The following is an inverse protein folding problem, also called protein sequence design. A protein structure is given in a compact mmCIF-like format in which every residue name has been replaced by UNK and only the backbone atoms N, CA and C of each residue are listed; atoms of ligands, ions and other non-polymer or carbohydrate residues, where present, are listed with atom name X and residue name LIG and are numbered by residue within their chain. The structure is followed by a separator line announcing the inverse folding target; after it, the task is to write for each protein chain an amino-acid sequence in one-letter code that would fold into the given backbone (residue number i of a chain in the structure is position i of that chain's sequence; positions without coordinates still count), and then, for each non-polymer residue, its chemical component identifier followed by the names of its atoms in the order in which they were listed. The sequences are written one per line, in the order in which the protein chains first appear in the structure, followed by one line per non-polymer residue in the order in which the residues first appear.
data_IF_787045647518
#
_entry.id   IF_787045647518
#
_cell.length_a   1.000
_cell.length_b   1.000
_cell.length_c   1.000
_cell.angle_alpha   90.00
_cell.angle_beta   90.00
_cell.angle_gamma   90.00
#
_symmetry.space_group_name_H-M   'P 1'
#
loop_
_entity.id
_entity.type
_entity.pdbx_description
1 polymer ?
#
# COMPACT_ATOMS: atom_id res chain seq x y z
N UNK A 1 -14.70 -0.82 36.97
CA UNK A 1 -14.09 -1.67 35.49
C UNK A 1 -12.32 -0.86 35.85
N UNK A 2 -11.82 -1.82 35.27
CA UNK A 2 -10.35 -2.33 35.14
C UNK A 2 -9.93 -2.03 33.93
N UNK A 3 -8.53 -1.69 33.39
CA UNK A 3 -7.74 -1.53 32.15
C UNK A 3 -6.57 -1.44 32.31
N UNK A 4 -5.86 -1.05 31.26
CA UNK A 4 -4.33 -0.96 30.81
C UNK A 4 -4.60 0.30 30.43
N UNK A 5 -3.59 1.55 30.44
CA UNK A 5 -3.14 2.56 29.80
C UNK A 5 -1.84 2.69 29.22
N UNK A 6 -1.55 2.92 27.86
CA UNK A 6 -0.01 2.59 27.61
C UNK A 6 -0.10 4.26 26.70
N UNK A 7 1.20 4.59 27.78
CA UNK A 7 1.39 6.73 27.46
C UNK A 7 2.67 6.38 26.21
N UNK A 8 2.50 7.38 25.79
CA UNK A 8 4.12 7.80 25.07
C UNK A 8 5.11 9.39 25.56
N UNK A 9 5.66 9.88 25.86
CA UNK A 9 5.51 11.61 26.00
C UNK A 9 7.42 10.94 25.05
N UNK A 10 6.98 11.69 23.33
CA UNK A 10 7.57 12.05 23.17
C UNK A 10 9.02 13.03 23.64
N UNK A 11 8.72 13.89 24.15
CA UNK A 11 9.91 14.72 25.19
C UNK A 11 11.06 14.25 25.82
N UNK A 12 10.13 13.01 26.20
CA UNK A 12 11.14 12.44 27.26
C UNK A 12 11.72 11.07 26.94
N UNK A 13 11.18 11.22 25.44
CA UNK A 13 11.65 9.87 24.77
C UNK A 13 11.71 8.68 25.57
N UNK A 14 10.37 8.55 25.77
CA UNK A 14 9.38 7.45 26.62
C UNK A 14 8.38 6.72 25.50
N UNK A 15 8.13 5.76 24.93
CA UNK A 15 7.30 5.71 24.31
C UNK A 15 6.87 4.15 24.84
N UNK A 16 5.78 3.64 24.65
CA UNK A 16 4.64 2.83 24.75
C UNK A 16 4.49 2.07 26.13
N UNK A 17 4.80 3.04 27.34
CA UNK A 17 4.87 2.49 28.89
C UNK A 17 3.57 2.22 29.53
N UNK A 18 3.55 1.10 29.38
CA UNK A 18 2.41 0.30 29.86
C UNK A 18 1.82 0.41 31.26
N UNK A 19 0.74 0.77 32.16
CA UNK A 19 0.66 0.38 33.50
C UNK A 19 -1.19 -0.01 33.39
N UNK A 20 -1.48 -0.77 34.74
CA UNK A 20 -2.66 -0.64 34.96
C UNK A 20 -3.70 0.27 35.69
N UNK A 21 -4.79 0.36 35.11
CA UNK A 21 -5.89 1.32 35.64
C UNK A 21 -7.37 0.88 36.28
N UNK A 22 -7.64 1.94 36.83
CA UNK A 22 -8.91 1.58 37.33
C UNK A 22 -9.78 2.41 36.95
N UNK A 23 -11.68 2.35 36.71
CA UNK A 23 -12.55 3.09 36.39
C UNK A 23 -13.06 3.43 37.88
N UNK A 24 -13.56 4.75 38.08
CA UNK A 24 -14.28 5.09 39.02
C UNK A 24 -15.44 5.56 38.58
N UNK A 25 -16.80 5.69 39.90
CA UNK A 25 -18.06 5.79 39.04
C UNK A 25 -17.81 7.80 38.75
N UNK A 26 -18.62 7.56 38.30
CA UNK A 26 -18.69 9.40 37.08
C UNK A 26 -18.82 9.94 38.38
N UNK A 27 -18.14 11.11 38.41
CA UNK A 27 -18.38 12.70 38.54
C UNK A 27 -20.33 13.39 38.17
N UNK A 28 -20.15 14.86 39.25
CA UNK A 28 -21.65 14.99 38.60
C UNK A 28 -21.10 16.43 37.37
N UNK A 29 -19.83 16.80 37.76
CA UNK A 29 -18.84 17.38 36.67
C UNK A 29 -19.34 16.89 35.50
N UNK A 30 -19.19 17.69 34.24
CA UNK A 30 -19.34 17.35 33.09
C UNK A 30 -18.14 18.18 32.29
N UNK A 31 -17.30 18.63 32.84
CA UNK A 31 -16.16 19.42 32.22
C UNK A 31 -14.78 18.35 31.53
N UNK A 32 -14.57 18.87 30.14
CA UNK A 32 -12.78 18.54 30.26
C UNK A 32 -13.21 16.47 29.85
N UNK A 33 -14.34 15.97 29.03
CA UNK A 33 -14.99 14.90 29.03
C UNK A 33 -14.53 14.44 27.49
N UNK A 34 -14.03 13.13 27.15
CA UNK A 34 -14.36 12.63 26.33
C UNK A 34 -15.28 11.44 26.29
N UNK A 35 -16.41 11.32 25.76
CA UNK A 35 -17.23 10.55 25.46
C UNK A 35 -17.28 9.03 24.81
N UNK A 36 -17.45 8.27 25.33
CA UNK A 36 -17.35 6.57 24.44
C UNK A 36 -18.36 5.96 24.67
N UNK A 37 -18.91 5.79 23.51
CA UNK A 37 -20.60 4.96 23.45
C UNK A 37 -20.12 3.83 22.66
N UNK A 38 -19.79 2.29 23.04
CA UNK A 38 -19.76 1.15 22.65
C UNK A 38 -20.67 0.42 21.90
N UNK A 39 -21.85 1.13 22.38
CA UNK A 39 -23.29 0.47 21.63
C UNK A 39 -23.28 0.75 20.56
N UNK A 40 -22.56 2.00 20.00
CA UNK A 40 -22.69 2.48 18.43
C UNK A 40 -21.54 2.09 18.04
N UNK A 41 -21.59 1.22 16.95
CA UNK A 41 -20.56 0.90 15.93
C UNK A 41 -20.13 1.36 15.20
N UNK A 42 -19.28 1.51 14.20
CA UNK A 42 -19.02 2.42 13.27
C UNK A 42 -18.14 1.41 12.14
N UNK A 43 -17.48 1.94 10.84
CA UNK A 43 -17.05 0.97 10.18
C UNK A 43 -15.85 0.16 10.94
N UNK A 44 -15.84 -1.35 10.33
CA UNK A 44 -15.17 -2.29 10.50
C UNK A 44 -13.63 -2.20 9.66
N UNK A 45 -12.58 -2.27 10.58
CA UNK A 45 -10.89 -2.38 10.07
C UNK A 45 -10.20 -3.32 9.45
N UNK A 46 -9.70 -3.35 9.13
CA UNK A 46 -9.45 -4.42 8.38
C UNK A 46 -7.69 -4.86 9.18
N UNK A 47 -7.33 -3.73 9.11
CA UNK A 47 -5.57 -3.69 9.99
C UNK A 47 -5.27 -2.44 9.97
N UNK A 48 -3.74 -2.93 10.24
CA UNK A 48 -2.48 -2.12 10.41
C UNK A 48 -1.54 -2.36 9.28
N UNK A 49 -0.21 -2.13 8.93
CA UNK A 49 0.53 -2.80 8.39
C UNK A 49 1.63 -1.56 7.57
N UNK A 50 2.84 -1.98 6.57
CA UNK A 50 3.47 -1.49 6.20
C UNK A 50 3.82 -1.69 4.85
N UNK A 51 4.81 -1.12 4.04
CA UNK A 51 5.12 -1.75 2.73
C UNK A 51 6.32 -2.49 2.30
N UNK A 52 6.21 -3.37 1.93
CA UNK A 52 7.60 -4.50 1.06
C UNK A 52 7.74 -3.83 -0.16
N UNK A 53 9.07 -3.19 -0.14
CA UNK A 53 9.85 -2.59 -1.44
C UNK A 53 10.70 -3.32 -1.81
N UNK A 54 11.41 -3.16 -3.33
CA UNK A 54 12.18 -3.89 -3.78
C UNK A 54 13.77 -3.40 -2.47
N UNK A 55 13.65 -1.74 -2.38
CA UNK A 55 14.59 -0.83 -1.21
C UNK A 55 14.69 -1.69 -0.08
N UNK A 56 13.68 -1.68 0.57
CA UNK A 56 13.11 -2.53 2.37
C UNK A 56 13.30 -4.14 2.13
N UNK A 57 13.66 -4.78 0.87
CA UNK A 57 13.60 -6.16 0.81
C UNK A 57 15.57 -6.30 0.78
N UNK A 58 16.05 -5.28 0.02
CA UNK A 58 17.70 -5.39 -0.28
C UNK A 58 18.26 -4.92 1.42
N UNK A 59 17.88 -3.87 1.45
CA UNK A 59 18.39 -3.74 3.08
C UNK A 59 17.81 -4.84 4.19
N UNK A 60 17.02 -5.65 4.10
CA UNK A 60 16.65 -6.92 4.81
C UNK A 60 17.51 -7.99 4.61
N UNK A 61 17.97 -8.12 3.51
CA UNK A 61 19.01 -9.14 2.53
C UNK A 61 20.25 -8.63 3.50
N UNK A 62 20.69 -7.66 3.76
CA UNK A 62 22.04 -7.21 4.09
C UNK A 62 22.55 -7.48 5.44
N UNK A 63 21.32 -7.30 6.23
CA UNK A 63 20.99 -7.80 7.73
C UNK A 63 21.98 -8.61 8.22
N UNK A 64 22.10 -9.08 9.08
CA UNK A 64 22.88 -10.07 9.62
C UNK A 64 21.87 -11.53 10.32
N UNK A 65 21.46 -12.21 10.39
CA UNK A 65 20.15 -13.36 10.44
C UNK A 65 20.08 -12.89 12.04
N UNK A 66 20.59 -12.58 12.97
CA UNK A 66 20.54 -12.41 14.42
C UNK A 66 19.35 -10.76 14.34
N UNK A 67 19.57 -9.85 13.28
CA UNK A 67 18.90 -8.53 13.24
C UNK A 67 17.84 -9.10 12.43
N UNK A 68 18.10 -9.49 11.16
CA UNK A 68 16.79 -9.94 10.34
C UNK A 68 15.53 -10.79 11.57
N UNK A 69 15.66 -11.71 12.58
CA UNK A 69 15.21 -12.18 13.61
C UNK A 69 14.39 -11.15 14.03
N UNK A 70 15.42 -10.03 14.55
CA UNK A 70 14.80 -9.20 15.75
C UNK A 70 13.86 -8.16 14.90
N UNK A 71 14.15 -8.00 13.96
CA UNK A 71 13.80 -7.24 12.85
C UNK A 71 12.00 -7.51 12.41
N UNK A 72 12.39 -8.56 12.13
CA UNK A 72 11.08 -9.57 12.10
C UNK A 72 9.97 -9.70 13.11
N UNK A 73 10.30 -9.70 14.41
CA UNK A 73 9.52 -9.84 15.38
C UNK A 73 9.01 -8.78 16.03
N UNK A 74 9.86 -7.63 15.55
CA UNK A 74 9.73 -6.33 16.18
C UNK A 74 8.12 -5.61 15.05
N UNK A 75 8.43 -6.29 13.89
CA UNK A 75 7.13 -5.99 13.08
C UNK A 75 5.56 -6.89 13.33
N UNK A 76 6.00 -8.51 13.34
CA UNK A 76 5.15 -8.97 12.59
C UNK A 76 5.18 -9.92 14.06
N UNK A 77 5.60 -10.11 14.84
CA UNK A 77 5.56 -10.90 15.96
C UNK A 77 3.90 -10.28 16.82
N UNK A 78 3.06 -11.30 17.29
CA UNK A 78 1.71 -11.48 17.98
C UNK A 78 1.91 -9.91 19.05
N UNK A 79 3.29 -10.55 19.60
CA UNK A 79 3.50 -9.86 21.08
C UNK A 79 4.21 -8.13 20.85
N UNK A 80 4.51 -7.82 19.23
CA UNK A 80 4.97 -6.13 19.17
C UNK A 80 4.00 -5.45 18.48
N UNK A 81 4.72 -5.00 17.30
CA UNK A 81 3.34 -4.46 16.16
C UNK A 81 2.62 -4.99 15.62
N UNK A 82 2.49 -6.23 15.69
CA UNK A 82 1.63 -7.25 15.08
C UNK A 82 0.92 -6.59 13.89
N UNK A 83 1.81 -6.34 12.57
CA UNK A 83 1.40 -5.89 11.64
C UNK A 83 0.85 -7.23 10.87
N UNK A 84 -0.80 -6.27 10.46
CA UNK A 84 -1.83 -7.43 9.58
C UNK A 84 -1.91 -6.97 8.19
N UNK A 85 -1.85 -5.91 7.78
CA UNK A 85 -1.81 -5.83 6.16
C UNK A 85 -0.45 -5.94 5.86
N UNK A 86 -0.10 -5.82 4.73
CA UNK A 86 1.07 -4.92 3.94
C UNK A 86 0.51 -4.80 2.34
N UNK A 87 1.63 -3.95 1.77
CA UNK A 87 1.63 -3.32 0.57
C UNK A 87 2.71 -3.93 -0.19
N UNK A 88 2.38 -4.17 -1.72
CA UNK A 88 3.83 -4.38 -2.34
C UNK A 88 3.61 -4.27 -3.78
N UNK A 89 4.78 -3.71 -3.93
CA UNK A 89 4.82 -3.21 -5.38
C UNK A 89 4.60 -4.30 -6.89
N UNK A 90 3.94 -4.01 -7.95
CA UNK A 90 4.02 -5.17 -9.02
C UNK A 90 5.04 -4.63 -9.54
N UNK A 91 6.18 -5.28 -10.42
CA UNK A 91 7.34 -4.45 -10.84
C UNK A 91 7.81 -3.58 -9.96
N UNK A 92 8.87 -2.62 -10.31
CA UNK A 92 9.39 -1.27 -9.93
C UNK A 92 8.63 -0.39 -9.36
N UNK A 93 9.00 -0.07 -8.43
CA UNK A 93 8.59 1.81 -8.00
C UNK A 93 9.78 2.36 -7.78
N UNK A 94 9.45 3.93 -7.30
CA UNK A 94 10.82 4.59 -6.64
C UNK A 94 11.68 4.36 -5.85
N UNK A 95 11.33 2.77 -4.75
CA UNK A 95 11.91 2.41 -3.59
C UNK A 95 12.80 1.29 -4.28
N UNK A 96 13.04 1.24 -5.22
CA UNK A 96 13.83 0.04 -6.18
C UNK A 96 15.52 0.40 -6.62
N UNK A 97 16.20 -0.17 -7.19
CA UNK A 97 17.25 -0.23 -7.49
C UNK A 97 17.46 -0.09 -8.71
N UNK A 98 16.52 0.32 -9.66
CA UNK A 98 15.95 0.76 -11.53
C UNK A 98 15.01 0.06 -11.40
N UNK A 99 14.58 0.66 -12.69
CA UNK A 99 13.49 -0.11 -13.23
C UNK A 99 13.56 -1.37 -13.55
N UNK A 100 12.86 -2.28 -13.71
CA UNK A 100 12.33 -3.40 -13.93
C UNK A 100 10.93 -3.99 -14.04
N UNK A 101 10.89 -4.70 -15.42
CA UNK A 101 9.27 -5.09 -15.61
C UNK A 101 9.26 -6.57 -15.39
N UNK A 102 8.13 -7.79 -15.48
CA UNK A 102 8.38 -9.29 -15.76
C UNK A 102 8.69 -9.88 -17.06
N UNK A 103 8.46 -8.75 -18.19
CA UNK A 103 8.48 -8.91 -19.65
C UNK A 103 8.88 -7.79 -19.93
N UNK A 104 10.61 -7.77 -20.92
CA UNK A 104 10.85 -6.33 -21.49
C UNK A 104 10.80 -6.30 -22.80
N UNK A 105 9.95 -7.03 -23.46
CA UNK A 105 9.40 -7.13 -24.89
C UNK A 105 8.47 -7.97 -25.46
N UNK A 106 7.92 -7.13 -26.76
CA UNK A 106 6.79 -8.40 -27.06
C UNK A 106 7.07 -9.63 -27.67
N UNK A 107 8.08 -9.94 -28.27
CA UNK A 107 8.90 -11.20 -28.69
C UNK A 107 8.68 -12.26 -27.38
N UNK A 108 9.34 -11.64 -25.85
CA UNK A 108 9.13 -12.15 -24.67
C UNK A 108 8.18 -12.62 -24.01
N UNK A 109 6.86 -11.55 -24.27
CA UNK A 109 5.39 -11.83 -24.09
C UNK A 109 4.70 -12.68 -25.11
N UNK A 110 5.05 -12.27 -26.49
CA UNK A 110 4.32 -13.90 -27.33
C UNK A 110 5.06 -15.75 -27.00
N UNK A 111 6.20 -15.24 -26.51
CA UNK A 111 6.78 -16.32 -25.94
C UNK A 111 6.45 -17.03 -24.64
N UNK A 112 5.26 -16.24 -24.08
CA UNK A 112 5.28 -16.39 -22.59
C UNK A 112 6.59 -16.41 -21.57
N UNK A 113 7.81 -16.07 -21.93
CA UNK A 113 8.68 -15.63 -21.49
C UNK A 113 9.09 -14.60 -20.28
N UNK A 114 8.22 -14.70 -19.15
CA UNK A 114 8.54 -14.16 -17.58
C UNK A 114 8.98 -14.46 -17.04
N UNK A 115 9.90 -13.32 -16.24
CA UNK A 115 10.56 -13.52 -14.93
C UNK A 115 10.54 -13.14 -14.07
N UNK A 116 10.55 -13.57 -12.93
CA UNK A 116 10.07 -13.20 -11.27
C UNK A 116 11.82 -13.29 -10.34
N UNK A 117 12.86 -13.48 -11.04
CA UNK A 117 13.75 -14.06 -10.40
C UNK A 117 14.32 -12.45 -9.69
N UNK A 118 13.79 -11.45 -9.68
CA UNK A 118 14.23 -10.23 -9.25
C UNK A 118 13.57 -9.99 -8.20
N UNK A 119 12.37 -10.23 -8.03
CA UNK A 119 11.59 -10.32 -6.83
C UNK A 119 11.80 -12.07 -5.84
N UNK A 120 12.00 -13.00 -6.46
CA UNK A 120 12.66 -13.97 -5.61
C UNK A 120 13.56 -13.98 -5.14
N UNK A 121 14.96 -13.32 -5.43
CA UNK A 121 16.13 -12.52 -4.69
C UNK A 121 15.34 -11.20 -3.98
N UNK A 122 14.72 -10.78 -3.82
CA UNK A 122 14.49 -9.36 -3.06
C UNK A 122 13.69 -8.93 -2.64
N UNK A 123 12.11 -10.13 -3.09
CA UNK A 123 11.09 -9.18 -2.11
C UNK A 123 10.69 -10.83 -1.18
N UNK A 124 10.62 -11.57 -1.98
CA UNK A 124 10.04 -12.47 -0.88
C UNK A 124 10.46 -13.34 0.04
N UNK A 125 12.09 -13.14 0.24
CA UNK A 125 12.92 -13.63 1.10
C UNK A 125 12.04 -12.63 2.90
N UNK A 126 12.01 -12.07 2.36
CA UNK A 126 11.13 -10.56 3.58
C UNK A 126 9.68 -11.15 3.83
N UNK A 127 9.03 -10.99 2.81
CA UNK A 127 7.68 -11.40 2.70
C UNK A 127 7.34 -12.61 3.18
N UNK A 128 8.43 -13.97 2.86
CA UNK A 128 7.62 -14.91 3.29
C UNK A 128 8.85 -14.71 4.74
N UNK A 129 9.46 -14.26 5.34
CA UNK A 129 10.27 -14.15 6.60
C UNK A 129 8.72 -13.57 7.93
N UNK A 130 8.24 -12.55 7.09
CA UNK A 130 7.21 -12.01 7.78
C UNK A 130 6.02 -13.03 7.91
N UNK A 131 5.41 -13.68 6.78
CA UNK A 131 4.69 -14.47 6.89
C UNK A 131 4.33 -15.51 7.95
N UNK A 132 6.02 -16.22 8.21
CA UNK A 132 6.33 -16.72 9.01
C UNK A 132 6.01 -16.55 10.69
N UNK A 133 5.77 -15.24 11.01
CA UNK A 133 5.36 -14.62 12.26
C UNK A 133 4.23 -14.74 12.39
N UNK A 134 3.11 -13.82 10.98
CA UNK A 134 1.79 -13.94 10.75
C UNK A 134 1.83 -14.42 9.48
N UNK A 135 1.00 -15.60 9.46
CA UNK A 135 0.68 -15.95 8.41
C UNK A 135 -0.52 -15.70 7.85
N UNK A 136 -1.47 -15.16 8.89
CA UNK A 136 -2.77 -14.50 8.24
C UNK A 136 -2.70 -13.35 7.62
N UNK A 137 -1.84 -12.27 7.29
CA UNK A 137 -1.43 -11.09 6.95
C UNK A 137 -2.17 -10.74 5.66
N UNK A 138 -3.17 -10.29 5.67
CA UNK A 138 -3.65 -9.71 3.95
C UNK A 138 -2.59 -8.59 3.31
N UNK A 139 -2.68 -9.68 2.11
CA UNK A 139 -1.56 -8.71 1.44
C UNK A 139 -2.19 -7.86 0.33
N UNK A 140 -1.57 -6.54 -0.04
CA UNK A 140 -2.66 -5.73 -1.30
C UNK A 140 -1.09 -5.54 -2.21
N UNK A 141 -1.53 -5.91 -3.50
CA UNK A 141 -0.23 -5.43 -4.29
C UNK A 141 -1.19 -4.71 -5.55
N UNK A 142 0.06 -3.33 -6.03
CA UNK A 142 -0.11 -2.20 -6.50
C UNK A 142 0.71 -2.17 -7.91
N UNK A 143 0.71 -1.55 -9.00
CA UNK A 143 1.49 -1.87 -9.73
C UNK A 143 1.65 -0.19 -9.69
N UNK A 144 2.96 0.15 -10.30
CA UNK A 144 3.14 1.91 -10.21
C UNK A 144 3.51 1.44 -11.90
N UNK A 145 3.54 0.78 -12.90
CA UNK A 145 4.09 0.99 -14.29
C UNK A 145 3.68 -0.67 -14.65
N UNK A 146 3.28 -0.55 -15.94
CA UNK A 146 3.39 -1.06 -17.19
C UNK A 146 4.38 -1.79 -17.58
N UNK A 147 4.84 -2.63 -18.18
CA UNK A 147 6.14 -2.29 -18.80
C UNK A 147 6.33 -1.35 -19.79
N UNK A 148 7.60 -0.97 -20.30
CA UNK A 148 7.61 0.24 -21.02
C UNK A 148 7.12 -0.14 -22.42
N UNK A 149 7.50 -1.06 -23.29
CA UNK A 149 6.66 -1.13 -24.43
C UNK A 149 5.22 -1.17 -24.69
N UNK A 150 4.54 -1.25 -23.13
CA UNK A 150 3.03 -1.73 -23.13
C UNK A 150 2.64 -0.19 -23.40
N UNK A 151 3.20 0.91 -23.03
CA UNK A 151 3.45 2.23 -22.99
C UNK A 151 3.10 2.89 -23.99
N UNK A 152 2.03 3.96 -23.88
CA UNK A 152 2.27 5.19 -25.57
C UNK A 152 3.52 5.98 -25.48
N UNK A 153 4.27 6.31 -24.04
CA UNK A 153 5.86 6.65 -24.23
C UNK A 153 6.56 5.93 -23.73
N UNK A 154 6.20 4.58 -24.60
CA UNK A 154 7.88 3.42 -23.95
C UNK A 154 8.87 3.53 -23.13
N UNK A 155 8.00 3.93 -21.97
CA UNK A 155 9.18 4.42 -20.34
C UNK A 155 8.26 4.17 -19.26
N UNK A 156 9.00 3.25 -18.32
CA UNK A 156 8.12 3.27 -17.22
C UNK A 156 7.82 4.73 -16.25
N UNK A 157 8.74 5.42 -16.69
CA UNK A 157 8.84 6.67 -16.21
C UNK A 157 8.22 8.05 -16.47
N UNK A 158 8.24 8.87 -16.25
CA UNK A 158 7.36 10.10 -17.21
C UNK A 158 6.43 9.72 -17.47
N UNK A 159 5.58 8.93 -16.29
CA UNK A 159 3.88 8.81 -16.91
C UNK A 159 3.66 8.24 -18.05
N UNK A 160 2.56 8.79 -19.46
CA UNK A 160 2.70 8.10 -20.03
C UNK A 160 1.37 7.36 -19.68
N UNK A 161 0.95 6.03 -21.18
CA UNK A 161 -0.94 5.25 -20.39
C UNK A 161 -0.29 4.19 -21.04
N UNK A 162 -1.19 3.32 -20.36
CA UNK A 162 -1.14 2.06 -20.81
C UNK A 162 -2.15 1.72 -22.75
N UNK A 163 -1.26 1.65 -23.26
CA UNK A 163 -1.91 1.26 -24.89
C UNK A 163 -2.96 0.17 -24.82
N UNK A 164 -4.51 0.79 -25.48
CA UNK A 164 -5.34 0.40 -25.67
C UNK A 164 -5.45 -1.24 -25.46
N UNK A 165 -4.24 -1.78 -26.54
CA UNK A 165 -4.04 -3.27 -27.29
C UNK A 165 -3.70 -3.99 -25.96
N UNK A 166 -2.61 -3.24 -25.35
CA UNK A 166 -2.29 -3.94 -24.46
C UNK A 166 -3.01 -4.43 -23.20
N UNK A 167 -4.28 -3.82 -23.13
CA UNK A 167 -5.11 -4.28 -21.92
C UNK A 167 -5.22 -5.36 -21.37
N UNK A 168 -5.50 -6.32 -22.42
CA UNK A 168 -4.89 -7.84 -22.02
C UNK A 168 -3.95 -8.59 -21.50
N UNK A 169 -2.81 -8.25 -22.32
CA UNK A 169 -1.79 -8.36 -22.09
C UNK A 169 -1.56 -7.89 -20.63
N UNK A 170 -1.81 -6.98 -20.10
CA UNK A 170 -1.01 -6.32 -18.73
C UNK A 170 -1.86 -6.93 -17.70
N UNK A 171 -3.26 -7.48 -18.12
CA UNK A 171 -4.02 -8.06 -16.84
C UNK A 171 -3.28 -9.19 -16.81
N UNK A 172 -3.05 -9.74 -17.35
CA UNK A 172 -2.35 -11.39 -18.28
C UNK A 172 -1.02 -11.62 -17.30
N UNK A 173 -0.27 -10.04 -17.22
CA UNK A 173 1.03 -10.21 -16.12
C UNK A 173 0.57 -9.76 -14.86
N UNK A 174 -0.41 -9.09 -14.73
CA UNK A 174 -0.43 -9.18 -13.28
C UNK A 174 -1.06 -10.47 -12.68
N UNK A 175 -2.23 -11.21 -13.55
CA UNK A 175 -2.83 -12.86 -12.51
C UNK A 175 -1.07 -13.70 -12.72
N UNK A 176 0.01 -13.58 -13.76
CA UNK A 176 1.22 -13.95 -13.59
C UNK A 176 2.09 -14.17 -12.24
N UNK A 177 1.58 -12.52 -11.85
CA UNK A 177 2.41 -12.21 -10.68
C UNK A 177 1.91 -12.89 -9.37
N UNK A 178 0.19 -12.56 -9.98
CA UNK A 178 -0.30 -13.59 -8.72
C UNK A 178 -0.09 -14.99 -8.37
N UNK A 179 -0.04 -15.88 -9.32
CA UNK A 179 0.41 -17.16 -9.68
C UNK A 179 1.52 -17.42 -9.11
N UNK A 180 2.61 -16.71 -9.43
CA UNK A 180 3.89 -17.03 -9.14
C UNK A 180 4.15 -16.66 -7.46
N UNK A 181 3.77 -15.59 -6.88
CA UNK A 181 3.62 -15.33 -5.36
C UNK A 181 2.86 -16.54 -4.64
N UNK A 182 1.90 -17.06 -5.32
CA UNK A 182 1.07 -18.26 -4.72
C UNK A 182 2.08 -19.57 -4.57
N UNK A 183 2.99 -19.52 -5.67
CA UNK A 183 3.84 -20.37 -5.54
C UNK A 183 4.72 -20.66 -4.56
N UNK A 184 4.90 -19.25 -4.19
CA UNK A 184 5.94 -18.99 -3.06
C UNK A 184 5.41 -19.14 -1.79
N UNK A 185 4.08 -19.26 -1.70
CA UNK A 185 3.25 -19.83 -0.37
C UNK A 185 2.58 -18.21 0.02
N UNK A 186 2.73 -17.22 -1.16
CA UNK A 186 1.60 -15.81 -0.78
C UNK A 186 1.30 -15.67 -1.27
N UNK A 187 -0.09 -15.25 -0.35
CA UNK A 187 -1.37 -14.93 -1.58
C UNK A 187 -1.97 -13.82 -0.98
N UNK A 188 -2.02 -13.03 -1.86
CA UNK A 188 -2.59 -11.66 -2.64
C UNK A 188 -3.98 -11.76 -2.30
N UNK A 189 -4.77 -10.72 -1.73
CA UNK A 189 -6.43 -10.35 -1.44
C UNK A 189 -6.80 -9.78 -1.73
N UNK A 190 -5.47 -8.26 -1.99
CA UNK A 190 -6.02 -7.07 -2.85
C UNK A 190 -5.60 -6.88 -3.88
N UNK A 191 -5.71 -5.92 -4.60
CA UNK A 191 -5.04 -4.89 -5.70
C UNK A 191 -5.54 -3.27 -5.51
N UNK A 192 -4.73 -2.61 -6.10
CA UNK A 192 -5.03 -1.58 -6.83
C UNK A 192 -4.67 -1.38 -8.34
N UNK A 193 -5.50 -1.11 -9.11
CA UNK A 193 -5.32 -0.78 -10.65
C UNK A 193 -4.07 -0.41 -11.07
N UNK A 194 -4.09 1.00 -10.11
CA UNK A 194 -2.48 1.87 -10.37
C UNK A 194 -2.36 2.21 -9.51
N UNK A 195 -1.14 2.64 -9.02
CA UNK A 195 -0.57 3.71 -8.07
C UNK A 195 -0.90 5.24 -8.33
N UNK A 196 -1.24 6.09 -7.68
CA UNK A 196 -1.59 7.87 -8.26
C UNK A 196 -1.89 7.32 -9.72
N UNK A 197 -2.58 7.27 -9.99
CA UNK A 197 -3.41 7.33 -11.32
C UNK A 197 -3.42 8.61 -12.68
N UNK A 198 -3.22 9.79 -11.82
CA UNK A 198 -3.55 11.26 -12.65
C UNK A 198 -2.54 11.91 -11.87
N UNK A 199 -0.95 11.27 -11.74
CA UNK A 199 0.14 11.84 -10.86
C UNK A 199 1.19 11.36 -12.24
N UNK A 200 1.93 12.19 -13.32
CA UNK A 200 3.26 12.20 -13.79
C UNK A 200 4.22 11.96 -13.00
N UNK A 201 5.47 10.84 -12.48
CA UNK A 201 6.06 11.25 -11.59
C UNK A 201 7.91 10.80 -12.31
N UNK A 202 8.47 11.50 -12.09
CA UNK A 202 10.18 11.17 -12.56
C UNK A 202 10.77 9.87 -12.44
N UNK A 203 9.79 9.05 -11.60
CA UNK A 203 10.02 7.43 -11.27
C UNK A 203 8.77 6.96 -11.86
N UNK A 204 8.22 5.36 -11.94
CA UNK A 204 7.75 4.68 -12.18
C UNK A 204 6.86 5.34 -12.40
N UNK A 205 5.49 5.32 -13.34
CA UNK A 205 4.06 6.00 -13.15
C UNK A 205 3.31 5.70 -14.24
N UNK A 206 1.92 5.61 -14.08
CA UNK A 206 1.68 5.10 -15.53
C UNK A 206 -0.06 5.93 -15.25
N UNK A 207 -1.08 7.11 -15.86
CA UNK A 207 -1.73 7.38 -16.35
C UNK A 207 -3.04 6.95 -16.69
N UNK A 208 -4.02 6.59 -15.98
CA UNK A 208 -5.42 6.27 -16.57
C UNK A 208 -6.26 7.58 -16.07
N UNK A 209 -7.53 7.39 -17.43
CA UNK A 209 -8.65 8.33 -16.60
C UNK A 209 -9.54 7.37 -15.66
N UNK A 210 -10.41 7.78 -15.26
CA UNK A 210 -11.29 6.91 -13.73
C UNK A 210 -12.06 5.88 -15.22
N UNK A 211 -12.34 5.96 -16.06
CA UNK A 211 -13.29 5.23 -17.09
C UNK A 211 -12.32 4.42 -18.00
N UNK A 212 -11.31 4.40 -17.63
CA UNK A 212 -9.68 3.27 -18.13
C UNK A 212 -9.57 2.45 -16.92
N UNK A 213 -8.96 3.20 -15.59
CA UNK A 213 -8.81 2.46 -14.56
C UNK A 213 -10.16 1.51 -14.08
N UNK A 214 -11.54 1.76 -14.19
CA UNK A 214 -12.79 1.03 -13.73
C UNK A 214 -12.86 0.07 -14.99
N UNK A 215 -12.85 0.27 -16.24
CA UNK A 215 -12.84 -0.40 -17.22
C UNK A 215 -11.90 -1.59 -17.25
N UNK A 216 -10.25 -1.36 -16.68
CA UNK A 216 -9.29 -2.35 -16.69
C UNK A 216 -9.87 -3.12 -15.29
N UNK A 217 -10.24 -2.89 -13.83
CA UNK A 217 -10.67 -3.26 -13.33
C UNK A 217 -11.96 -4.34 -13.35
N UNK A 218 -12.34 -4.23 -14.10
CA UNK A 218 -14.34 -4.90 -14.10
C UNK A 218 -14.02 -5.72 -15.80
N UNK A 219 -13.41 -5.23 -16.62
CA UNK A 219 -13.71 -5.83 -18.10
C UNK A 219 -12.20 -7.16 -17.71
N UNK A 220 -11.25 -6.31 -17.44
CA UNK A 220 -9.84 -7.66 -17.46
C UNK A 220 -9.45 -7.75 -16.31
N UNK A 221 -9.52 -7.23 -15.17
CA UNK A 221 -8.97 -8.29 -14.19
C UNK A 221 -9.84 -9.05 -13.61
N UNK A 222 -11.41 -8.34 -13.05
CA UNK A 222 -12.45 -9.20 -12.84
C UNK A 222 -12.79 -10.66 -13.73
N UNK A 223 -12.90 -10.63 -14.88
CA UNK A 223 -12.81 -11.98 -15.52
C UNK A 223 -11.71 -12.81 -15.28
N UNK A 224 -10.72 -12.36 -15.37
CA UNK A 224 -9.30 -13.08 -15.47
C UNK A 224 -9.47 -13.70 -14.00
N UNK A 225 -9.74 -13.30 -12.78
CA UNK A 225 -9.53 -13.81 -11.46
C UNK A 225 -10.55 -14.54 -11.30
N UNK A 226 -11.92 -14.15 -11.55
CA UNK A 226 -12.92 -15.75 -11.87
C UNK A 226 -12.05 -16.73 -12.53
N UNK A 227 -11.54 -17.05 -13.42
CA UNK A 227 -10.94 -17.96 -14.08
C UNK A 227 -9.66 -18.31 -13.64
N UNK A 228 -9.53 -17.83 -12.53
CA UNK A 228 -8.53 -18.62 -11.59
C UNK A 228 -9.03 -18.90 -10.34
N UNK A 229 -10.02 -19.42 -9.92
CA UNK A 229 -10.38 -18.93 -8.92
C UNK A 229 -10.67 -17.95 -7.51
N UNK A 230 -10.04 -16.75 -8.27
CA UNK A 230 -9.90 -15.47 -6.85
C UNK A 230 -11.04 -14.76 -7.42
N UNK A 231 -12.14 -15.26 -7.06
CA UNK A 231 -13.04 -14.11 -7.31
C UNK A 231 -13.19 -13.23 -5.90
N UNK A 232 -12.49 -13.81 -4.89
CA UNK A 232 -12.74 -13.23 -3.46
C UNK A 232 -11.77 -11.82 -3.62
N UNK A 233 -10.58 -11.93 -4.09
CA UNK A 233 -9.86 -10.90 -4.77
C UNK A 233 -10.75 -9.49 -4.74
N UNK A 234 -9.88 -8.41 -3.77
CA UNK A 234 -10.20 -7.54 -3.63
C UNK A 234 -9.58 -5.93 -4.59
N UNK A 235 -10.48 -5.36 -5.19
CA UNK A 235 -9.68 -4.50 -6.37
C UNK A 235 -10.30 -3.06 -5.44
N UNK A 236 -9.45 -2.19 -5.66
CA UNK A 236 -9.39 -0.59 -5.01
C UNK A 236 -9.08 -0.08 -6.61
N UNK A 237 -9.90 1.57 -6.44
CA UNK A 237 -9.45 2.70 -7.18
C UNK A 237 -8.57 3.51 -6.59
N UNK A 238 -8.58 4.29 -7.48
CA UNK A 238 -7.86 5.93 -6.88
C UNK A 238 -6.48 5.88 -6.35
N UNK A 239 -6.17 5.15 -5.51
CA UNK A 239 -4.78 4.92 -4.96
C UNK A 239 -4.10 6.37 -4.85
N UNK A 240 -4.68 7.58 -4.68
CA UNK A 240 -4.25 8.46 -4.95
C UNK A 240 -4.41 9.78 -3.40
N UNK A 241 -4.21 10.59 -3.58
CA UNK A 241 -4.14 11.91 -2.01
C UNK A 241 -5.91 12.14 -2.03
N UNK A 242 -5.90 12.46 -0.53
CA UNK A 242 -7.51 12.59 -0.54
C UNK A 242 -8.27 13.87 -1.12
N UNK A 243 -7.53 14.76 -1.98
CA UNK A 243 -8.43 16.34 -2.33
C UNK A 243 -9.08 16.03 -3.51
N UNK A 244 -8.80 14.43 -4.22
CA UNK A 244 -9.69 13.91 -5.50
C UNK A 244 -10.58 13.15 -5.11
N UNK A 245 -11.03 12.22 -4.18
CA UNK A 245 -11.28 11.22 -3.79
C UNK A 245 -12.91 11.10 -3.84
N UNK A 246 -13.83 12.25 -3.45
CA UNK A 246 -14.98 12.31 -3.93
C UNK A 246 -15.09 12.35 -5.34
N UNK A 247 -14.74 13.28 -6.12
CA UNK A 247 -15.04 13.62 -7.48
C UNK A 247 -14.29 11.95 -8.11
N UNK A 248 -13.70 11.63 -7.89
CA UNK A 248 -12.98 10.13 -8.31
C UNK A 248 -13.97 9.38 -8.64
N UNK A 249 -14.58 9.28 -6.92
CA UNK A 249 -15.85 8.23 -6.32
C UNK A 249 -17.11 8.41 -7.41
N UNK A 250 -17.50 9.80 -7.19
CA UNK A 250 -18.30 9.94 -8.40
C UNK A 250 -18.63 9.75 -9.32
N UNK A 251 -17.92 9.79 -10.57
CA UNK A 251 -17.77 9.16 -11.70
C UNK A 251 -17.07 7.56 -11.72
N UNK A 252 -16.57 6.86 -10.80
CA UNK A 252 -16.41 5.43 -11.27
C UNK A 252 -17.76 4.58 -10.32
N UNK A 253 -18.84 5.30 -9.52
CA UNK A 253 -19.42 4.35 -8.76
C UNK A 253 -20.87 4.58 -9.65
N UNK A 254 -21.06 5.75 -10.46
CA UNK A 254 -22.12 6.16 -11.10
C UNK A 254 -22.38 4.70 -12.06
N UNK A 255 -21.93 3.96 -12.59
CA UNK A 255 -21.60 2.75 -13.62
C UNK A 255 -22.33 1.55 -12.47
N UNK A 256 -23.23 0.58 -12.70
CA UNK A 256 -23.46 -0.30 -11.72
C UNK A 256 -22.39 -1.47 -12.03
N UNK A 257 -21.96 -1.89 -13.49
CA UNK A 257 -21.02 -2.68 -13.24
C UNK A 257 -19.43 -2.53 -12.18
N UNK A 258 -18.99 -1.20 -12.54
CA UNK A 258 -17.95 -0.86 -11.70
C UNK A 258 -18.59 -0.73 -10.03
N UNK A 259 -20.09 -0.21 -9.58
CA UNK A 259 -20.48 -0.73 -8.05
C UNK A 259 -20.25 -1.99 -7.87
N UNK A 260 -20.76 -3.01 -8.75
CA UNK A 260 -20.55 -4.68 -8.32
C UNK A 260 -19.12 -5.10 -8.39
N UNK A 261 -18.16 -4.33 -9.07
CA UNK A 261 -16.98 -5.21 -9.42
C UNK A 261 -15.72 -4.62 -8.49
N UNK A 262 -15.81 -3.53 -7.87
CA UNK A 262 -15.05 -2.69 -7.18
C UNK A 262 -15.05 -2.96 -5.50
N UNK A 263 -14.46 -3.01 -4.52
CA UNK A 263 -14.39 -3.27 -3.40
C UNK A 263 -14.68 -1.65 -2.41
N UNK A 264 -13.44 -0.66 -2.91
CA UNK A 264 -13.65 0.37 -2.88
C UNK A 264 -12.41 1.40 -3.14
N UNK A 265 -11.73 2.31 -2.09
CA UNK A 265 -10.66 3.27 -3.13
C UNK A 265 -10.11 2.99 -1.84
N UNK A 266 -9.05 3.49 -2.35
CA UNK A 266 -7.72 3.38 -1.37
C UNK A 266 -6.87 5.24 -1.45
N UNK A 267 -6.47 5.40 -0.41
CA UNK A 267 -5.85 6.83 -0.64
C UNK A 267 -4.96 7.17 0.22
N UNK A 268 -4.26 8.02 -0.50
CA UNK A 268 -2.60 8.82 0.35
C UNK A 268 -3.01 10.28 1.06
N UNK A 269 -2.01 10.50 1.51
CA UNK A 269 -2.21 11.79 2.53
C UNK A 269 -1.07 13.15 1.84
N UNK A 270 -0.73 12.87 0.91
CA UNK A 270 0.26 13.95 0.53
C UNK A 270 -0.40 15.50 0.25
N UNK A 271 -1.39 15.59 -0.11
CA UNK A 271 -2.15 16.54 -0.28
C UNK A 271 -2.83 17.29 0.80
N UNK A 272 -2.67 16.84 2.48
CA UNK A 272 -2.82 16.51 4.09
C UNK A 272 -4.30 16.33 4.29
N UNK A 273 -5.04 16.67 5.04
CA UNK A 273 -6.34 16.43 6.18
C UNK A 273 -7.31 15.32 5.25
N UNK A 274 -7.69 16.68 4.73
CA UNK A 274 -8.92 15.90 3.84
C UNK A 274 -10.26 14.85 4.25
N UNK A 275 -10.35 15.18 5.87
CA UNK A 275 -11.09 13.87 6.07
C UNK A 275 -12.78 14.09 6.29
N UNK A 276 -13.33 15.39 5.78
CA UNK A 276 -14.53 15.92 5.47
C UNK A 276 -14.78 14.53 3.96
N UNK A 277 -13.79 14.64 3.05
CA UNK A 277 -14.34 13.44 1.74
C UNK A 277 -14.41 12.05 1.95
N UNK A 278 -13.67 11.70 2.94
CA UNK A 278 -13.54 10.27 3.59
C UNK A 278 -15.21 9.93 4.45
N UNK A 279 -15.29 11.08 5.65
CA UNK A 279 -16.54 10.80 5.90
C UNK A 279 -17.83 10.66 5.16
N UNK A 280 -18.13 11.85 3.66
CA UNK A 280 -18.90 12.08 3.02
C UNK A 280 -19.09 10.37 1.93
N UNK A 281 -17.86 9.90 1.61
CA UNK A 281 -17.88 8.83 0.80
C UNK A 281 -18.17 7.19 1.98
N UNK A 282 -18.05 7.79 3.13
CA UNK A 282 -18.29 6.82 4.20
C UNK A 282 -20.11 6.56 4.36
N UNK A 283 -20.61 7.56 4.19
CA UNK A 283 -22.51 8.23 4.54
C UNK A 283 -22.56 7.52 2.94
N UNK A 284 -22.18 7.58 1.97
CA UNK A 284 -22.31 7.63 0.77
C UNK A 284 -22.32 6.19 0.16
N UNK A 285 -21.21 5.65 0.07
CA UNK A 285 -21.47 4.37 -0.09
C UNK A 285 -20.68 2.83 1.58
N UNK A 286 -21.52 2.95 1.93
CA UNK A 286 -21.51 2.54 3.54
C UNK A 286 -21.20 1.08 3.37
N UNK A 287 -21.28 0.41 1.75
CA UNK A 287 -20.71 -0.97 1.58
C UNK A 287 -19.57 -0.68 1.12
N UNK A 288 -18.91 0.01 1.06
CA UNK A 288 -17.75 0.35 -0.02
C UNK A 288 -16.37 0.95 0.94
N UNK A 289 -15.31 -0.03 0.91
CA UNK A 289 -13.58 0.54 1.83
C UNK A 289 -12.93 1.90 1.26
N UNK A 290 -12.66 1.98 2.11
CA UNK A 290 -11.95 3.04 2.74
C UNK A 290 -10.54 3.21 2.95
N UNK A 291 -9.62 2.25 1.97
CA UNK A 291 -8.49 2.01 2.33
C UNK A 291 -7.50 3.27 2.28
N UNK A 292 -6.66 3.53 3.59
CA UNK A 292 -5.30 4.16 3.76
C UNK A 292 -4.02 2.90 3.22
N UNK A 293 -3.57 2.84 1.91
CA UNK A 293 -2.41 1.93 1.48
C UNK A 293 -0.93 2.50 1.61
N UNK A 294 -0.78 3.58 1.82
CA UNK A 294 0.61 4.10 1.86
C UNK A 294 0.73 5.76 2.12
N UNK A 295 1.99 5.59 3.24
CA UNK A 295 2.08 7.10 4.06
C UNK A 295 3.84 7.18 4.06
N UNK A 296 4.83 8.21 3.49
CA UNK A 296 5.81 8.07 3.85
C UNK A 296 6.02 9.66 3.94
N UNK A 297 6.82 9.89 5.14
CA UNK A 297 7.35 11.41 5.92
C UNK A 297 9.26 11.29 5.05
N UNK A 298 8.70 12.93 3.94
CA UNK A 298 10.43 12.67 3.80
C UNK A 298 11.25 13.03 5.35
N UNK A 299 12.58 12.31 4.51
CA UNK A 299 13.30 12.52 5.42
C UNK A 299 13.50 14.14 6.20
N UNK A 300 13.67 14.65 7.43
CA UNK A 300 14.13 15.96 7.68
C UNK A 300 15.69 15.23 8.28
N UNK A 301 16.87 15.96 8.01
CA UNK A 301 17.58 15.56 8.89
C UNK A 301 17.59 16.49 10.45
N UNK A 302 17.67 16.37 11.04
CA UNK A 302 18.06 16.69 12.35
C UNK A 302 19.03 18.06 11.97
N UNK A 303 18.38 19.45 12.39
CA UNK A 303 19.79 20.24 12.52
C UNK A 303 20.99 19.82 13.55
N UNK A 304 22.01 19.25 12.77
CA UNK A 304 23.51 19.06 13.49
C UNK A 304 23.41 20.08 14.32
N UNK A 305 23.17 20.29 15.75
CA UNK A 305 23.56 21.35 16.32
C UNK A 305 25.06 21.61 16.16
N UNK A 306 25.35 22.99 15.33
CA UNK A 306 26.67 23.59 15.07
C UNK A 306 27.33 23.77 16.69
N UNK A 307 27.97 23.03 17.04
CA UNK A 307 28.59 23.32 18.10
C UNK A 307 29.62 24.50 17.85
N UNK A 308 29.40 25.80 17.68
CA UNK A 308 30.76 27.12 17.42
C UNK A 308 31.98 26.06 18.22
N UNK A 309 32.53 25.65 17.00
CA UNK A 309 34.35 25.65 16.59
C UNK A 309 34.68 26.21 15.44
N UNK A 310 34.54 27.65 15.10
CA UNK A 310 34.54 28.04 14.12
C UNK A 310 36.43 27.35 13.83
N UNK A 311 36.46 27.34 12.89
CA UNK A 311 37.40 27.22 11.58
C UNK A 311 36.77 26.74 10.11
N UNK A 312 37.37 27.62 9.33
CA UNK A 312 36.53 27.35 7.98
C UNK A 312 37.82 26.83 7.21
N UNK A 313 37.33 25.63 6.36
CA UNK A 313 38.07 25.14 5.64
C UNK A 313 37.77 25.73 4.21
N UNK A 314 38.44 26.35 3.20
CA UNK A 314 38.34 26.65 2.09
C UNK A 314 38.99 25.73 1.11
N UNK A 315 37.54 25.03 0.12
CA UNK A 315 37.82 23.96 -0.89
C UNK A 315 38.08 25.37 -2.10
N UNK A 316 39.18 24.96 -2.72
CA UNK A 316 39.64 25.01 -3.98
C UNK A 316 38.86 23.80 -4.93
#
# INVERSE_FOLDING_TARGET
MKGRLISSDPYRQQFLVERAVSFSHRQRDCSELISVLPRHTLQQIDGFGGSFTEGAGVVFNSMSEKTKAQFLSLYFSAQEHNYTLARMPIQSCDFSLGNYAYVDSSADLQQGRLSFSRDEAHLIPLISGALRLNPHMKLMASPWSPPAFMKTNNDMNGGGKLRRECYADWADIIINYLLEYRRHGINVQALSVQNEPVAVKTWDSCLYSVEEETAFAVQYLRPRLARQGMDEMEIYIWDHDKDGLVDWAELAFADEANYKGINGLAFHWYTGDHFSQIQYLAQCLPDKKLLFPKAVCQWRAMPVARFATGIPISMT
#
